data_IF_345316776059
#
_entry.id   IF_345316776059
#
_cell.length_a   1.000
_cell.length_b   1.000
_cell.length_c   1.000
_cell.angle_alpha   90.00
_cell.angle_beta   90.00
_cell.angle_gamma   90.00
#
_symmetry.space_group_name_H-M   'P 1'
#
loop_
_entity.id
_entity.type
_entity.pdbx_description
1 polymer ?
#
# COMPACT_ATOMS: atom_id res chain seq x y z
N UNK A 1 31.49 0.79 20.05
CA UNK A 1 30.89 1.83 19.31
C UNK A 1 30.45 1.03 18.04
N UNK A 2 29.03 0.45 18.43
CA UNK A 2 28.29 -0.22 17.66
C UNK A 2 26.85 0.60 16.95
N UNK A 3 26.73 1.46 16.78
CA UNK A 3 25.55 2.76 16.72
C UNK A 3 25.03 3.00 15.44
N UNK A 4 26.22 3.26 14.58
CA UNK A 4 26.40 4.37 12.92
C UNK A 4 25.82 3.01 12.00
N UNK A 5 26.15 1.64 12.40
CA UNK A 5 26.19 0.80 11.59
C UNK A 5 24.14 -0.19 11.36
N UNK A 6 23.71 0.08 12.79
CA UNK A 6 22.68 -0.91 12.79
C UNK A 6 21.54 0.33 12.77
N UNK A 7 22.13 1.85 12.46
CA UNK A 7 21.08 2.93 12.15
C UNK A 7 20.84 2.67 10.37
N UNK A 8 22.30 2.31 9.90
CA UNK A 8 22.28 2.54 8.43
C UNK A 8 21.79 1.45 7.91
N UNK A 9 21.74 -0.02 8.40
CA UNK A 9 20.78 -1.05 8.17
C UNK A 9 19.45 -0.92 8.41
N UNK A 10 18.99 -0.69 9.39
CA UNK A 10 18.02 0.10 9.59
C UNK A 10 16.80 1.26 8.45
N UNK A 11 17.71 1.65 8.18
CA UNK A 11 17.30 2.90 6.79
C UNK A 11 17.30 1.91 5.38
N UNK A 12 18.18 1.00 5.70
CA UNK A 12 17.98 0.35 4.01
C UNK A 12 17.17 -0.50 3.99
N UNK A 13 16.87 -1.29 5.34
CA UNK A 13 16.11 -1.89 5.56
C UNK A 13 14.25 -1.61 4.99
N UNK A 14 14.51 -0.24 5.43
CA UNK A 14 12.96 0.69 5.42
C UNK A 14 12.93 1.54 4.06
N UNK A 15 14.58 1.52 2.93
CA UNK A 15 14.01 1.55 2.03
C UNK A 15 14.08 0.44 1.36
N UNK A 16 14.39 -0.45 1.11
CA UNK A 16 13.36 -1.68 0.60
C UNK A 16 12.35 -2.33 0.49
N UNK A 17 11.72 -2.06 1.77
CA UNK A 17 10.35 -2.29 2.22
C UNK A 17 9.62 -1.29 1.56
N UNK A 18 9.89 0.10 1.57
CA UNK A 18 9.34 0.85 0.70
C UNK A 18 9.37 0.63 -1.21
N UNK A 19 10.48 0.28 -1.55
CA UNK A 19 10.45 -0.33 -2.61
C UNK A 19 9.57 -1.16 -3.22
N UNK A 20 9.55 -2.20 -1.92
CA UNK A 20 8.76 -3.62 -2.51
C UNK A 20 7.39 -2.70 -2.13
N UNK A 21 6.95 -2.18 -1.38
CA UNK A 21 5.46 -2.12 -0.97
C UNK A 21 4.74 -0.98 -2.22
N UNK A 22 5.62 -0.26 -2.67
CA UNK A 22 5.36 0.76 -3.75
C UNK A 22 4.97 -0.27 -5.19
N UNK A 23 6.23 -1.22 -4.90
CA UNK A 23 5.94 -2.12 -6.30
C UNK A 23 4.89 -3.24 -6.47
N UNK A 24 4.48 -3.18 -4.90
CA UNK A 24 3.26 -4.00 -4.52
C UNK A 24 1.82 -3.42 -5.25
N UNK A 25 1.98 -2.02 -4.73
CA UNK A 25 0.94 -1.37 -4.88
C UNK A 25 0.27 -0.87 -6.39
N UNK A 26 1.66 -0.96 -7.14
CA UNK A 26 1.62 -0.50 -8.78
C UNK A 26 1.14 -1.89 -9.52
N UNK A 27 1.30 -2.93 -8.68
CA UNK A 27 1.28 -4.38 -9.32
C UNK A 27 -0.35 -4.53 -9.31
N UNK A 28 -0.59 -3.98 -7.75
CA UNK A 28 -2.00 -4.18 -7.10
C UNK A 28 -3.33 -3.35 -8.52
N UNK A 29 -2.76 -2.42 -8.47
CA UNK A 29 -3.61 -0.97 -9.83
C UNK A 29 -3.71 -1.68 -11.07
N UNK A 30 -2.21 -2.09 -11.50
CA UNK A 30 -2.39 -2.85 -12.71
C UNK A 30 -3.45 -4.39 -12.70
N UNK A 31 -3.17 -5.28 -11.97
CA UNK A 31 -4.23 -6.31 -12.00
C UNK A 31 -5.64 -5.74 -11.60
N UNK A 32 -6.13 -4.93 -11.01
CA UNK A 32 -7.44 -4.55 -10.45
C UNK A 32 -8.11 -3.60 -12.33
N UNK A 33 -7.07 -3.21 -12.84
CA UNK A 33 -7.23 -2.79 -14.25
C UNK A 33 -7.61 -3.65 -15.04
N UNK A 34 -6.76 -4.99 -15.11
CA UNK A 34 -7.15 -6.07 -16.06
C UNK A 34 -8.01 -6.72 -15.50
N UNK A 35 -7.98 -7.04 -13.92
CA UNK A 35 -9.53 -7.97 -13.82
C UNK A 35 -10.97 -7.05 -14.02
N UNK A 36 -10.57 -5.90 -14.15
CA UNK A 36 -11.68 -4.99 -14.63
C UNK A 36 -12.29 -5.04 -16.02
N UNK A 37 -11.17 -4.78 -16.86
CA UNK A 37 -11.30 -4.69 -17.91
C UNK A 37 -11.69 -6.46 -18.65
N UNK A 38 -11.33 -7.23 -17.94
CA UNK A 38 -11.25 -8.75 -18.36
C UNK A 38 -13.10 -9.18 -17.79
N UNK A 39 -13.64 -8.62 -16.66
CA UNK A 39 -14.82 -8.84 -15.96
C UNK A 39 -16.00 -8.08 -17.15
N UNK A 40 -15.59 -6.78 -17.86
CA UNK A 40 -16.51 -6.46 -18.49
C UNK A 40 -16.19 -6.78 -20.04
N UNK A 41 -15.25 -7.25 -20.31
CA UNK A 41 -15.38 -7.63 -21.87
C UNK A 41 -16.49 -9.14 -21.55
N UNK A 42 -16.58 -10.05 -20.13
CA UNK A 42 -17.55 -10.84 -20.68
C UNK A 42 -18.70 -10.33 -20.34
N UNK A 43 -19.29 -9.74 -19.55
CA UNK A 43 -20.14 -9.33 -19.20
C UNK A 43 -21.02 -8.41 -20.25
N UNK A 44 -20.19 -7.45 -21.10
CA UNK A 44 -20.51 -6.99 -21.97
C UNK A 44 -20.59 -7.29 -23.46
N UNK A 45 -20.02 -9.16 -23.51
CA UNK A 45 -19.61 -9.77 -24.89
C UNK A 45 -20.93 -9.61 -25.68
N UNK A 46 -22.52 -9.90 -25.21
CA UNK A 46 -23.53 -9.77 -26.33
C UNK A 46 -23.74 -8.70 -26.77
N UNK A 47 -23.62 -7.57 -25.65
CA UNK A 47 -23.68 -6.19 -26.42
C UNK A 47 -22.78 -5.89 -27.50
N UNK A 48 -21.62 -6.36 -27.73
CA UNK A 48 -20.75 -5.96 -28.55
C UNK A 48 -20.53 -6.82 -29.79
N UNK A 49 -21.01 -8.42 -29.67
CA UNK A 49 -21.98 -9.48 -30.44
C UNK A 49 -22.48 -8.79 -31.78
N UNK A 50 -23.50 -7.57 -31.22
CA UNK A 50 -24.22 -6.86 -31.94
C UNK A 50 -23.87 -5.71 -32.97
N UNK A 51 -22.69 -5.61 -32.28
CA UNK A 51 -21.67 -4.55 -33.23
C UNK A 51 -21.05 -5.23 -34.08
N UNK A 52 -20.69 -6.46 -34.29
CA UNK A 52 -20.01 -7.55 -34.87
C UNK A 52 -18.55 -7.46 -34.74
N UNK A 53 -18.27 -6.58 -33.37
CA UNK A 53 -16.68 -6.84 -32.82
C UNK A 53 -16.63 -7.69 -32.03
N UNK A 54 -15.35 -8.01 -32.47
CA UNK A 54 -14.70 -9.49 -31.97
C UNK A 54 -13.85 -9.20 -30.54
N UNK A 55 -13.86 -10.23 -28.91
CA UNK A 55 -13.47 -9.89 -27.48
C UNK A 55 -12.24 -9.26 -27.74
N UNK A 56 -11.49 -9.83 -28.26
CA UNK A 56 -10.06 -8.49 -28.74
C UNK A 56 -10.00 -6.98 -28.64
N UNK A 57 -11.08 -7.06 -30.01
CA UNK A 57 -11.29 -5.49 -29.82
C UNK A 57 -11.81 -4.71 -29.01
N UNK A 58 -13.00 -5.31 -28.35
CA UNK A 58 -13.95 -4.86 -27.27
C UNK A 58 -12.88 -4.89 -25.96
N UNK A 59 -11.88 -5.68 -25.87
CA UNK A 59 -11.03 -6.25 -24.59
C UNK A 59 -9.84 -4.38 -24.77
N UNK A 60 -9.49 -4.63 -25.99
CA UNK A 60 -8.86 -3.03 -26.33
C UNK A 60 -9.31 -1.66 -26.28
N UNK A 61 -10.45 -1.52 -26.52
CA UNK A 61 -11.93 -0.33 -26.30
C UNK A 61 -11.42 -0.18 -24.93
N UNK A 62 -12.21 -1.68 -24.04
CA UNK A 62 -12.35 -1.22 -22.79
C UNK A 62 -11.02 -0.50 -22.36
N UNK A 63 -9.97 -1.23 -22.58
CA UNK A 63 -8.31 -0.66 -22.06
C UNK A 63 -8.17 1.18 -22.50
N UNK A 64 -8.65 0.77 -23.64
CA UNK A 64 -8.19 2.65 -24.35
C UNK A 64 -9.24 3.99 -23.46
N UNK A 65 -10.80 3.18 -23.16
CA UNK A 65 -11.71 4.26 -21.97
C UNK A 65 -11.14 3.81 -20.94
N UNK A 66 -10.77 3.47 -20.29
CA UNK A 66 -10.21 3.34 -19.04
C UNK A 66 -9.00 4.10 -18.97
N UNK A 67 -8.00 3.91 -19.82
CA UNK A 67 -6.64 5.05 -20.03
C UNK A 67 -6.80 6.35 -20.05
N UNK A 68 -7.81 6.41 -20.97
CA UNK A 68 -8.39 8.01 -21.20
C UNK A 68 -9.36 8.64 -19.80
N UNK A 69 -10.23 7.63 -19.16
CA UNK A 69 -10.52 7.80 -18.27
C UNK A 69 -9.75 8.29 -17.41
N UNK A 70 -8.66 7.32 -16.70
CA UNK A 70 -7.09 7.41 -15.80
C UNK A 70 -6.70 8.97 -15.75
N UNK A 71 -6.33 9.31 -17.13
CA UNK A 71 -5.51 10.18 -17.71
C UNK A 71 -6.29 11.54 -17.70
N UNK A 72 -7.29 11.14 -18.52
CA UNK A 72 -7.94 12.72 -18.42
C UNK A 72 -8.78 13.43 -17.23
N UNK A 73 -9.20 12.44 -16.61
CA UNK A 73 -9.38 12.87 -14.84
C UNK A 73 -8.01 13.40 -14.21
N UNK A 74 -7.40 13.04 -14.41
CA UNK A 74 -5.71 13.16 -13.89
C UNK A 74 -5.08 14.61 -14.35
N UNK A 75 -5.57 14.64 -15.83
CA UNK A 75 -4.72 15.95 -16.10
C UNK A 75 -6.31 17.02 -16.11
N UNK A 76 -6.97 16.70 -16.10
CA UNK A 76 -8.51 17.49 -15.61
C UNK A 76 -8.20 17.93 -13.88
N UNK A 77 -7.94 17.19 -13.25
CA UNK A 77 -7.68 17.88 -11.94
C UNK A 77 -6.08 18.51 -11.79
N UNK A 78 -5.78 17.81 -12.60
CA UNK A 78 -3.63 18.82 -12.36
C UNK A 78 -4.17 19.90 -13.03
N UNK A 79 -5.16 20.16 -13.51
CA UNK A 79 -5.55 21.57 -13.61
C UNK A 79 -5.41 22.28 -12.41
N UNK A 80 -6.35 21.99 -11.94
CA UNK A 80 -6.72 23.01 -10.32
C UNK A 80 -6.04 22.48 -9.40
N UNK A 81 -5.65 21.40 -9.02
CA UNK A 81 -4.96 20.71 -8.05
C UNK A 81 -3.55 20.57 -8.33
N UNK A 82 -3.15 20.39 -9.35
CA UNK A 82 -1.47 19.75 -9.60
C UNK A 82 -1.36 18.62 -9.28
N UNK A 83 -2.60 17.74 -8.94
CA UNK A 83 -2.51 16.43 -8.88
C UNK A 83 -1.46 15.60 -9.04
N UNK A 84 -0.86 15.71 -10.56
CA UNK A 84 -0.20 14.72 -10.07
C UNK A 84 1.50 15.02 -9.42
N UNK A 85 2.02 16.16 -9.21
CA UNK A 85 2.43 16.80 -8.61
C UNK A 85 2.39 16.71 -6.99
N UNK A 86 0.87 16.42 -6.72
CA UNK A 86 0.37 16.50 -5.55
C UNK A 86 0.87 15.21 -4.80
N UNK A 87 0.53 13.92 -6.05
CA UNK A 87 0.47 12.77 -5.94
C UNK A 87 2.13 12.55 -5.72
N UNK A 88 3.10 12.63 -6.63
CA UNK A 88 4.91 12.59 -6.32
C UNK A 88 5.04 13.02 -5.02
N UNK A 89 4.25 14.56 -4.34
CA UNK A 89 4.59 14.91 -2.99
C UNK A 89 4.49 14.12 -2.20
N UNK A 90 3.54 13.33 -2.62
CA UNK A 90 3.00 12.49 -1.51
C UNK A 90 3.89 10.59 -1.12
N UNK A 91 3.89 10.55 -2.26
CA UNK A 91 5.14 9.60 -3.03
C UNK A 91 6.06 9.72 -2.07
N UNK A 92 6.65 11.23 -2.06
CA UNK A 92 8.29 11.40 -2.27
C UNK A 92 8.42 11.77 -0.77
N UNK A 93 7.78 12.92 -0.11
CA UNK A 93 7.54 13.71 0.61
C UNK A 93 6.86 13.79 2.05
N UNK A 94 5.73 12.87 1.64
CA UNK A 94 4.72 13.17 2.92
C UNK A 94 4.58 11.60 2.97
N UNK A 95 5.97 10.92 3.23
CA UNK A 95 6.04 9.91 3.16
C UNK A 95 6.87 9.25 4.46
N UNK A 96 5.62 8.58 5.55
CA UNK A 96 6.04 8.57 6.94
C UNK A 96 7.09 8.01 7.24
N UNK A 97 7.88 7.29 6.07
CA UNK A 97 9.44 6.37 6.05
C UNK A 97 10.54 7.71 5.62
N UNK A 98 10.27 8.68 4.95
CA UNK A 98 11.32 9.68 4.37
C UNK A 98 11.30 10.92 5.14
N UNK A 99 9.92 10.94 6.38
CA UNK A 99 9.61 12.17 7.12
C UNK A 99 10.16 11.69 8.76
N UNK A 100 10.76 12.76 9.27
CA UNK A 100 10.97 12.49 10.89
C UNK A 100 9.83 12.32 11.94
N UNK A 101 8.90 12.91 11.26
CA UNK A 101 7.85 13.05 11.84
C UNK A 101 6.64 12.44 11.11
N UNK A 102 5.53 11.47 11.51
CA UNK A 102 4.25 11.02 11.28
C UNK A 102 2.95 12.05 11.07
N UNK A 103 2.62 12.25 9.99
CA UNK A 103 1.76 12.84 9.73
C UNK A 103 0.36 12.73 10.55
N UNK A 104 -0.63 13.84 11.48
CA UNK A 104 -1.65 13.06 12.25
C UNK A 104 -2.87 12.19 11.44
N UNK A 105 -2.79 12.21 10.28
CA UNK A 105 -3.55 10.73 9.72
C UNK A 105 -3.30 9.49 9.76
N UNK A 106 -1.81 9.39 9.64
CA UNK A 106 -0.69 8.31 9.98
C UNK A 106 -0.78 8.09 11.44
N UNK A 107 -0.67 8.73 11.99
CA UNK A 107 -0.70 8.54 13.61
C UNK A 107 -1.65 7.86 13.95
N UNK A 108 -2.86 8.29 13.43
CA UNK A 108 -4.15 7.69 13.86
C UNK A 108 -4.53 6.29 13.09
N UNK A 109 -4.02 6.25 11.66
CA UNK A 109 -3.75 4.44 11.05
C UNK A 109 -3.18 3.90 12.37
N UNK A 110 -2.29 4.41 12.68
CA UNK A 110 -1.08 3.43 13.42
C UNK A 110 -1.59 3.13 14.75
N UNK A 111 -2.44 4.28 14.84
CA UNK A 111 -3.64 3.99 16.76
C UNK A 111 -4.61 3.33 16.43
N UNK A 112 -5.19 3.46 15.62
CA UNK A 112 -6.62 2.63 15.41
C UNK A 112 -6.56 1.50 14.34
N UNK A 113 -5.88 1.19 13.64
CA UNK A 113 -5.95 0.23 12.44
C UNK A 113 -4.35 -0.91 13.17
N UNK A 114 -3.25 -0.02 12.73
CA UNK A 114 -1.93 -1.11 12.63
C UNK A 114 -2.21 -1.56 14.06
N UNK A 115 -1.96 -0.55 15.44
CA UNK A 115 -2.00 -1.19 16.54
C UNK A 115 -2.46 -2.34 16.77
N UNK A 116 -3.86 -2.32 16.39
CA UNK A 116 -5.08 -3.33 16.75
C UNK A 116 -4.55 -4.66 15.66
N UNK A 117 -4.23 -4.78 14.65
CA UNK A 117 -3.45 -5.54 13.87
C UNK A 117 -2.62 -6.33 14.37
N UNK A 118 -1.51 -5.92 15.10
CA UNK A 118 -0.52 -6.26 15.29
C UNK A 118 -0.76 -6.95 16.91
N UNK A 119 -1.84 -6.39 17.57
CA UNK A 119 -2.18 -7.09 19.06
C UNK A 119 -2.78 -8.37 18.42
N UNK A 120 -3.91 -8.62 17.45
CA UNK A 120 -4.53 -9.83 16.19
C UNK A 120 -3.29 -10.47 16.42
N UNK A 121 -2.24 -10.46 15.40
CA UNK A 121 -1.21 -11.08 15.42
C UNK A 121 -0.35 -11.66 16.77
N UNK A 122 0.09 -10.78 17.62
CA UNK A 122 0.40 -11.31 18.59
C UNK A 122 -0.46 -12.35 19.22
N UNK A 123 -1.61 -12.08 19.63
CA UNK A 123 -2.24 -13.45 19.93
C UNK A 123 -3.00 -14.61 19.07
N UNK A 124 -2.39 -14.28 17.81
CA UNK A 124 -2.19 -15.63 16.83
C UNK A 124 -1.04 -16.41 16.94
N UNK A 125 -0.06 -15.22 17.53
CA UNK A 125 1.73 -16.07 17.89
C UNK A 125 1.66 -16.79 19.45
N UNK A 126 0.46 -16.24 20.07
CA UNK A 126 0.25 -16.41 21.04
C UNK A 126 -0.37 -18.04 21.06
N UNK A 127 -1.23 -18.10 20.74
CA UNK A 127 -1.90 -19.63 20.40
C UNK A 127 -1.09 -20.96 19.53
N UNK A 128 -0.06 -20.25 18.87
CA UNK A 128 1.15 -21.59 18.68
C UNK A 128 1.50 -22.20 19.92
N UNK A 129 1.70 -24.19 19.35
CA UNK A 129 2.30 -24.60 19.87
C UNK A 129 3.63 -23.93 21.19
N UNK A 130 3.99 -24.19 22.04
CA UNK A 130 5.21 -23.52 22.97
C UNK A 130 6.41 -23.82 22.71
N UNK A 131 6.93 -23.03 21.81
CA UNK A 131 8.46 -23.35 22.03
C UNK A 131 9.47 -22.37 22.27
N UNK A 132 10.99 -22.57 22.43
CA UNK A 132 12.02 -21.30 22.78
C UNK A 132 12.10 -20.10 22.15
N UNK A 133 11.60 -20.44 20.44
CA UNK A 133 12.04 -19.43 19.35
C UNK A 133 10.41 -18.31 19.74
N UNK A 134 9.19 -19.22 19.83
CA UNK A 134 8.17 -18.42 20.18
C UNK A 134 8.56 -17.43 21.26
N UNK A 135 8.78 -18.00 22.36
CA UNK A 135 9.08 -17.31 23.67
C UNK A 135 9.42 -16.18 23.56
N UNK A 136 11.00 -16.32 22.55
CA UNK A 136 11.34 -14.68 22.07
C UNK A 136 10.94 -14.01 21.07
N UNK A 137 10.18 -14.84 20.29
CA UNK A 137 9.56 -13.80 19.16
C UNK A 137 8.15 -12.49 19.65
N UNK A 138 7.60 -13.82 20.97
CA UNK A 138 6.52 -13.00 21.78
C UNK A 138 6.88 -12.08 22.43
N UNK A 139 8.22 -12.27 23.63
CA UNK A 139 9.05 -10.87 24.24
C UNK A 139 9.06 -9.95 23.10
N UNK A 140 9.97 -10.16 22.54
CA UNK A 140 10.44 -9.20 21.31
C UNK A 140 9.44 -8.21 20.76
N UNK A 141 8.07 -8.98 20.67
CA UNK A 141 7.26 -8.46 19.95
C UNK A 141 6.28 -7.27 20.69
N UNK A 142 5.90 -8.10 21.65
CA UNK A 142 5.80 -7.40 22.82
C UNK A 142 6.09 -5.96 23.45
N UNK A 143 7.83 -6.35 23.52
CA UNK A 143 8.44 -4.87 23.99
C UNK A 143 8.50 -4.35 22.36
N UNK A 144 7.97 -4.22 21.43
CA UNK A 144 8.46 -3.37 20.68
C UNK A 144 6.68 -3.01 20.27
N UNK A 145 5.68 -3.57 20.86
CA UNK A 145 4.70 -2.57 20.92
C UNK A 145 4.38 -2.16 21.49
N UNK A 146 5.18 -1.94 22.70
CA UNK A 146 5.21 -1.55 24.28
C UNK A 146 5.88 0.15 23.19
N UNK A 147 7.01 0.04 22.85
CA UNK A 147 7.65 0.77 22.08
C UNK A 147 7.28 2.01 21.58
N UNK A 148 6.22 1.05 20.42
CA UNK A 148 5.67 2.08 19.78
C UNK A 148 3.95 2.60 20.29
N UNK A 149 3.49 2.07 20.88
CA UNK A 149 2.13 2.50 21.56
C UNK A 149 3.32 3.99 22.25
N UNK A 150 4.04 3.78 23.50
CA UNK A 150 4.79 5.32 23.74
C UNK A 150 5.04 6.20 23.03
N UNK A 151 5.73 5.63 21.77
CA UNK A 151 5.71 7.10 20.88
C UNK A 151 4.51 7.50 20.36
N UNK A 152 3.59 7.11 19.66
CA UNK A 152 2.59 7.32 19.47
C UNK A 152 1.91 8.30 20.63
N UNK A 153 2.08 8.12 22.04
CA UNK A 153 1.45 8.65 23.22
C UNK A 153 1.80 9.88 23.62
N UNK A 154 3.15 9.83 23.24
CA UNK A 154 4.41 11.20 23.25
C UNK A 154 4.27 12.29 22.42
N UNK A 155 3.46 11.84 21.23
CA UNK A 155 3.67 12.88 20.18
C UNK A 155 2.07 13.27 19.75
#
# INVERSE_FOLDING_TARGET
MPTLTAERQKIRAAEWLYRWNLSMSILGIVFTILTFVGVFTLVLRNFFEGFGLTEFEVLFILLAVVLTVIFGFGFYLDKFLRFWSAQTTVATVRNQFLTSALYQKELLIMKYSQVPQMEGLLHLVEALPDSPAKAQLVEHFRDSLRKLRQTIESK
#
